data_IF_367230307696
#
_entry.id   IF_367230307696
#
_cell.length_a   1.000
_cell.length_b   1.000
_cell.length_c   1.000
_cell.angle_alpha   90.00
_cell.angle_beta   90.00
_cell.angle_gamma   90.00
#
_symmetry.space_group_name_H-M   'P 1'
#
loop_
_entity.id
_entity.type
_entity.pdbx_description
1 polymer ?
#
# COMPACT_ATOMS: atom_id res chain seq x y z
N UNK A 1 -1.90 3.38 -11.84
CA UNK A 1 -2.69 3.46 -10.49
C UNK A 1 -3.37 4.96 -10.96
N UNK A 2 -4.90 4.88 -9.97
CA UNK A 2 -6.03 5.97 -9.93
C UNK A 2 -5.54 7.02 -8.96
N UNK A 3 -5.30 8.47 -9.40
CA UNK A 3 -5.13 9.68 -8.19
C UNK A 3 -6.30 9.98 -7.61
N UNK A 4 -6.24 10.90 -6.82
CA UNK A 4 -7.29 11.33 -6.27
C UNK A 4 -7.77 10.59 -4.84
N UNK A 5 -8.92 11.14 -4.11
CA UNK A 5 -9.47 10.51 -3.01
C UNK A 5 -10.08 8.84 -2.77
N UNK A 6 -10.14 8.34 -4.14
CA UNK A 6 -10.26 6.83 -3.88
C UNK A 6 -8.98 6.45 -4.80
N UNK A 7 -7.91 6.79 -4.46
CA UNK A 7 -6.26 6.37 -5.46
C UNK A 7 -6.08 5.30 -4.60
N UNK A 8 -5.88 4.32 -5.83
CA UNK A 8 -5.50 3.17 -5.28
C UNK A 8 -4.48 2.47 -6.56
N UNK A 9 -4.38 1.50 -6.03
CA UNK A 9 -3.18 0.45 -7.24
C UNK A 9 -2.22 -0.67 -6.71
N UNK A 10 -1.50 -1.33 -7.38
CA UNK A 10 -0.79 -2.43 -7.09
C UNK A 10 0.91 -1.97 -7.48
N UNK A 11 2.09 -2.90 -6.82
CA UNK A 11 3.33 -2.90 -7.58
C UNK A 11 4.12 -3.94 -7.01
N UNK A 12 5.24 -3.84 -7.08
CA UNK A 12 6.42 -4.71 -6.12
C UNK A 12 8.03 -3.86 -5.36
N UNK A 13 8.03 -4.70 -4.29
CA UNK A 13 9.18 -4.40 -4.10
C UNK A 13 10.37 -5.33 -4.10
N UNK A 14 11.51 -4.67 -4.09
CA UNK A 14 12.79 -5.34 -4.68
C UNK A 14 12.98 -6.50 -4.55
N UNK A 15 12.16 -7.07 -3.15
CA UNK A 15 12.87 -8.32 -2.40
C UNK A 15 11.80 -9.65 -3.22
N UNK A 16 10.66 -8.67 -4.18
CA UNK A 16 9.59 -9.96 -4.82
C UNK A 16 8.43 -10.33 -3.77
N UNK A 17 8.50 -8.87 -3.22
CA UNK A 17 7.03 -9.02 -2.45
C UNK A 17 6.14 -8.08 -3.37
N UNK A 18 5.13 -8.65 -3.51
CA UNK A 18 3.79 -7.58 -3.92
C UNK A 18 3.18 -6.81 -2.71
N UNK A 19 2.91 -5.00 -3.15
CA UNK A 19 2.11 -4.64 -2.20
C UNK A 19 0.73 -3.87 -2.97
N UNK A 20 -0.23 -3.40 -2.58
CA UNK A 20 -1.50 -2.64 -3.02
C UNK A 20 -0.98 -1.48 -2.04
N UNK A 21 -1.66 -0.08 -2.45
CA UNK A 21 -2.20 0.64 -1.59
C UNK A 21 -3.62 1.00 -2.05
N UNK A 22 -4.36 1.37 -1.16
CA UNK A 22 -5.52 2.32 -1.59
C UNK A 22 -6.27 3.25 -0.51
N UNK A 23 -6.58 4.20 -0.80
CA UNK A 23 -7.06 5.48 0.25
C UNK A 23 -8.80 4.71 1.06
N UNK A 24 -8.56 4.97 2.00
CA UNK A 24 -9.94 4.38 2.91
C UNK A 24 -9.81 5.44 3.99
N UNK A 25 -10.78 6.11 3.97
CA UNK A 25 -11.44 6.94 4.90
C UNK A 25 -10.55 8.34 5.45
N UNK A 26 -10.23 8.61 4.24
CA UNK A 26 -9.02 9.54 4.14
C UNK A 26 -7.36 8.87 4.67
N UNK A 27 -7.18 8.07 4.77
CA UNK A 27 -6.11 7.42 5.13
C UNK A 27 -5.21 6.49 4.25
N UNK A 28 -4.09 6.75 3.47
CA UNK A 28 -3.33 5.80 2.88
C UNK A 28 -2.91 4.48 3.66
N UNK A 29 -3.59 3.14 2.98
CA UNK A 29 -3.22 1.99 3.29
C UNK A 29 -2.52 1.11 2.50
N UNK A 30 -1.12 0.83 2.77
CA UNK A 30 -0.80 -0.20 2.43
C UNK A 30 -0.36 -1.71 2.77
N UNK A 31 -0.20 -2.13 2.13
CA UNK A 31 -0.65 -3.74 2.48
C UNK A 31 0.78 -4.49 1.47
N UNK A 32 1.52 -5.26 2.00
CA UNK A 32 2.79 -5.64 1.42
C UNK A 32 2.08 -7.01 1.73
N UNK A 33 2.34 -8.10 0.48
CA UNK A 33 2.04 -9.70 0.56
C UNK A 33 2.78 -10.71 0.92
N UNK A 34 2.88 -11.50 0.92
CA UNK A 34 4.08 -12.88 0.92
C UNK A 34 4.23 -12.90 -0.26
N UNK A 35 5.69 -13.37 -0.37
CA UNK A 35 6.22 -13.78 -1.62
C UNK A 35 5.43 -15.14 -2.25
N UNK A 36 5.22 -14.91 -3.70
CA UNK A 36 4.72 -15.89 -4.36
C UNK A 36 3.22 -16.47 -3.98
N UNK A 37 2.31 -15.90 -3.80
CA UNK A 37 0.74 -15.87 -3.70
C UNK A 37 0.20 -16.78 -4.84
N UNK A 38 0.10 -18.27 -4.23
CA UNK A 38 -0.83 -19.13 -4.99
C UNK A 38 -2.20 -19.30 -5.45
N UNK A 39 -2.86 -17.69 -5.04
CA UNK A 39 -4.80 -17.35 -5.73
C UNK A 39 -4.65 -16.48 -6.54
N UNK A 40 -5.52 -16.13 -7.14
CA UNK A 40 -5.82 -14.42 -7.83
C UNK A 40 -6.16 -13.79 -6.80
N UNK A 41 -6.40 -13.75 -5.47
CA UNK A 41 -6.54 -12.79 -5.11
C UNK A 41 -6.20 -13.22 -3.17
N UNK A 42 -5.28 -12.31 -2.99
CA UNK A 42 -4.62 -12.30 -1.79
C UNK A 42 -5.33 -12.31 -0.45
N UNK A 43 -5.49 -12.85 0.29
CA UNK A 43 -6.37 -13.12 1.87
C UNK A 43 -6.20 -12.06 2.66
N UNK A 44 -6.33 -11.34 3.50
CA UNK A 44 -5.45 -10.88 4.91
C UNK A 44 -4.54 -11.52 5.48
N UNK A 45 -4.56 -12.76 5.21
CA UNK A 45 -3.24 -13.49 6.09
C UNK A 45 -2.16 -13.90 5.06
N UNK A 46 -2.48 -13.06 3.96
CA UNK A 46 -1.05 -13.15 2.92
C UNK A 46 -0.38 -11.49 3.23
N UNK A 47 -1.17 -10.95 3.74
CA UNK A 47 -0.59 -9.67 4.51
C UNK A 47 0.43 -9.82 5.62
N UNK A 48 2.20 -9.72 5.00
CA UNK A 48 3.10 -9.57 6.09
C UNK A 48 3.40 -8.52 6.72
N UNK A 49 3.36 -7.88 6.14
CA UNK A 49 3.57 -6.31 6.92
C UNK A 49 2.49 -5.12 6.32
N UNK A 50 2.08 -3.93 7.46
CA UNK A 50 0.97 -2.70 6.87
C UNK A 50 1.41 -1.63 7.19
N UNK A 51 1.09 -0.90 6.70
CA UNK A 51 0.90 0.80 7.31
C UNK A 51 -0.36 1.66 6.90
N UNK A 52 -0.52 1.88 7.92
CA UNK A 52 -1.85 2.90 7.62
C UNK A 52 -1.35 3.99 8.33
N UNK A 53 -1.50 5.70 7.25
CA UNK A 53 -1.10 7.23 7.34
C UNK A 53 -2.01 8.26 7.41
N UNK A 54 -2.68 8.78 8.43
CA UNK A 54 -3.32 9.78 7.49
C UNK A 54 -2.84 10.34 6.37
N UNK A 55 -3.86 11.45 5.27
CA UNK A 55 -3.71 11.91 3.89
C UNK A 55 -3.31 13.17 4.31
N UNK A 56 -3.08 13.64 5.46
CA UNK A 56 -2.50 15.19 6.35
C UNK A 56 -1.40 15.16 5.66
N UNK A 57 -1.50 16.75 4.95
CA UNK A 57 0.13 17.08 4.53
C UNK A 57 0.11 16.34 3.56
N UNK A 58 -0.52 15.54 2.75
CA UNK A 58 -0.67 14.59 1.09
C UNK A 58 -1.85 15.58 0.51
N UNK A 59 -0.97 15.69 -0.95
CA UNK A 59 -2.16 16.09 -2.05
C UNK A 59 -2.62 14.39 -2.94
N UNK A 60 -2.88 13.77 -2.66
CA UNK A 60 -3.44 12.77 -3.27
C UNK A 60 -4.17 12.87 -4.88
N UNK A 61 -4.04 13.98 -5.41
CA UNK A 61 -4.42 14.10 -6.50
C UNK A 61 -3.16 14.59 -7.86
N UNK A 62 -2.30 14.95 -7.15
CA UNK A 62 -0.64 15.07 -7.55
C UNK A 62 0.09 13.41 -7.30
N UNK A 63 -0.04 12.86 -8.57
CA UNK A 63 0.32 11.57 -8.72
C UNK A 63 2.16 11.27 -8.27
N UNK A 64 2.45 12.43 -8.44
CA UNK A 64 4.17 12.65 -7.36
C UNK A 64 4.40 12.75 -6.47
N UNK A 65 3.33 13.28 -5.65
CA UNK A 65 2.84 13.27 -4.32
C UNK A 65 2.59 12.23 -3.50
N UNK A 66 1.44 11.17 -4.44
CA UNK A 66 0.69 10.23 -3.94
C UNK A 66 1.89 9.12 -4.20
N UNK A 67 2.74 9.02 -4.86
CA UNK A 67 3.69 8.14 -5.10
C UNK A 67 4.87 8.15 -4.41
N UNK A 68 5.11 9.17 -3.97
CA UNK A 68 6.09 9.41 -2.85
C UNK A 68 5.60 9.23 -1.48
N UNK A 69 4.31 9.33 -1.10
CA UNK A 69 3.55 8.61 0.22
C UNK A 69 3.11 7.27 0.17
N UNK A 70 3.11 6.71 -1.37
CA UNK A 70 3.17 5.16 -0.78
C UNK A 70 4.25 4.52 -0.53
N UNK A 71 5.53 5.14 -1.43
CA UNK A 71 7.06 4.30 -1.10
C UNK A 71 7.27 4.80 -0.01
N UNK A 72 7.00 6.14 0.58
CA UNK A 72 7.57 5.81 2.57
C UNK A 72 6.45 4.67 3.22
N UNK A 73 5.58 3.91 2.65
CA UNK A 73 4.25 3.89 3.32
C UNK A 73 4.84 2.39 3.18
N UNK A 74 5.27 2.15 2.06
CA UNK A 74 5.86 0.65 2.18
C UNK A 74 7.33 0.40 2.54
N UNK A 75 8.22 1.60 3.11
CA UNK A 75 9.31 1.54 3.48
C UNK A 75 8.91 1.27 5.00
N UNK A 76 8.08 2.16 5.40
CA UNK A 76 7.64 2.07 7.20
C UNK A 76 6.60 1.00 7.69
N UNK A 77 6.16 -0.08 6.33
CA UNK A 77 5.62 -1.04 6.96
C UNK A 77 5.70 -1.59 7.97
N UNK A 78 5.00 -2.08 9.19
CA UNK A 78 5.28 -2.87 10.57
C UNK A 78 5.02 -4.24 9.90
N UNK A 79 5.32 -5.45 10.53
CA UNK A 79 5.41 -6.82 9.93
C UNK A 79 3.36 -7.04 10.80
N UNK A 80 2.81 -7.52 9.70
CA UNK A 80 1.37 -8.11 10.23
C UNK A 80 1.45 -8.93 11.83
N UNK A 81 0.73 -8.84 12.75
CA UNK A 81 0.89 -9.84 13.62
C UNK A 81 -0.51 -10.50 13.37
N UNK A 82 -0.10 -11.92 12.93
CA UNK A 82 -1.45 -13.29 12.57
C UNK A 82 -1.36 -13.93 14.06
#
# INVERSE_FOLDING_TARGET
MLTGIFASGYGQVGDGHSFSFRIEHRSLVVEIYRPRLNGPVPQAEDVVARSVRGLVDIDPTDERSLAAAVRNSVTHALPASH
#
